data_IF_646795755995
#
_entry.id   IF_646795755995
#
_cell.length_a   1.000
_cell.length_b   1.000
_cell.length_c   1.000
_cell.angle_alpha   90.00
_cell.angle_beta   90.00
_cell.angle_gamma   90.00
#
_symmetry.space_group_name_H-M   'P 1'
#
loop_
_entity.id
_entity.type
_entity.pdbx_description
1 polymer ?
#
# COMPACT_ATOMS: atom_id res chain seq x y z
N UNK A 1 -12.38 -7.11 -9.47
CA UNK A 1 -11.11 -6.27 -8.37
C UNK A 1 -12.22 -4.75 -8.26
N UNK A 2 -11.38 -4.29 -7.49
CA UNK A 2 -12.10 -2.78 -7.16
C UNK A 2 -10.41 -2.16 -8.23
N UNK A 3 -11.44 -1.16 -8.81
CA UNK A 3 -10.96 -0.88 -9.90
C UNK A 3 -9.63 0.34 -9.57
N UNK A 4 -9.57 1.02 -7.90
CA UNK A 4 -8.61 1.50 -7.52
C UNK A 4 -7.25 0.73 -7.53
N UNK A 5 -7.56 -0.76 -7.08
CA UNK A 5 -6.76 -1.46 -6.33
C UNK A 5 -6.08 -1.90 -7.84
N UNK A 6 -6.98 -2.24 -8.92
CA UNK A 6 -6.50 -2.45 -10.32
C UNK A 6 -5.26 -1.49 -10.72
N UNK A 7 -5.57 0.28 -10.44
CA UNK A 7 -4.69 1.18 -10.78
C UNK A 7 -3.27 1.47 -10.27
N UNK A 8 -3.87 1.55 -8.87
CA UNK A 8 -2.40 0.73 -7.88
C UNK A 8 -1.18 -0.12 -8.04
N UNK A 9 -1.69 -1.22 -8.54
CA UNK A 9 -1.17 -2.52 -8.82
C UNK A 9 -0.64 -1.94 -9.79
N UNK A 10 -1.01 -1.51 -11.24
CA UNK A 10 0.10 -0.91 -12.17
C UNK A 10 0.85 -0.22 -12.25
N UNK A 11 0.36 0.53 -10.84
CA UNK A 11 1.24 2.26 -11.05
C UNK A 11 2.58 1.71 -9.79
N UNK A 12 2.65 0.20 -9.62
CA UNK A 12 3.78 -0.55 -8.88
C UNK A 12 3.64 -0.88 -7.49
N UNK A 13 2.47 -0.35 -7.10
CA UNK A 13 2.13 -0.43 -5.03
C UNK A 13 1.85 -2.18 -5.26
N UNK A 14 2.73 -2.94 -4.25
CA UNK A 14 2.15 -4.34 -3.67
C UNK A 14 1.02 -4.54 -3.39
N UNK A 15 0.22 -5.55 -3.62
CA UNK A 15 -0.86 -6.11 -3.27
C UNK A 15 -0.77 -6.70 -2.04
N UNK A 16 0.04 -6.93 -1.52
CA UNK A 16 0.64 -7.45 -0.54
C UNK A 16 1.76 -7.10 0.87
N UNK A 17 1.86 -6.72 1.70
CA UNK A 17 3.33 -5.99 2.49
C UNK A 17 3.41 -6.71 3.78
N UNK A 18 4.19 -6.79 4.29
CA UNK A 18 4.69 -6.89 5.76
C UNK A 18 5.54 -5.89 6.10
N UNK A 19 5.03 -4.96 6.67
CA UNK A 19 5.58 -3.89 7.37
C UNK A 19 6.52 -4.34 8.54
N UNK A 20 7.81 -2.88 9.29
CA UNK A 20 8.19 -2.86 10.17
C UNK A 20 8.18 -3.82 11.43
N UNK A 21 6.59 -4.01 11.76
CA UNK A 21 5.85 -4.21 13.03
C UNK A 21 5.96 -6.16 12.62
N UNK A 22 5.96 -6.37 11.89
CA UNK A 22 6.11 -8.34 11.32
C UNK A 22 4.84 -8.69 11.28
N UNK A 23 3.53 -7.03 10.93
CA UNK A 23 2.46 -7.85 10.53
C UNK A 23 2.49 -7.56 9.18
N UNK A 24 1.60 -8.35 8.39
CA UNK A 24 1.14 -8.00 7.06
C UNK A 24 -0.02 -7.07 6.96
N UNK A 25 -0.02 -6.66 5.68
CA UNK A 25 -1.21 -6.18 5.37
C UNK A 25 -1.54 -5.93 3.34
N UNK A 26 -2.58 -5.81 3.45
CA UNK A 26 -3.20 -5.91 2.05
C UNK A 26 -3.37 -4.37 1.86
N UNK A 27 -3.03 -4.07 0.37
CA UNK A 27 -4.07 -3.10 -0.03
C UNK A 27 -5.12 -2.79 -0.43
N UNK A 28 -5.33 -1.77 0.42
CA UNK A 28 -6.57 -1.79 0.70
C UNK A 28 -8.08 -0.64 -0.18
N UNK A 29 -6.67 0.81 -0.26
CA UNK A 29 -7.31 1.92 -1.00
C UNK A 29 -6.74 2.95 -1.13
N UNK A 30 -6.86 4.19 -1.62
CA UNK A 30 -6.07 5.07 -2.14
C UNK A 30 -6.14 6.60 -1.20
N UNK A 31 -4.76 7.35 -0.36
CA UNK A 31 -4.89 8.38 0.21
C UNK A 31 -4.81 9.77 -0.69
N UNK A 32 -5.81 10.35 -1.15
CA UNK A 32 -5.54 10.93 -2.38
C UNK A 32 -4.49 12.35 -1.41
N UNK A 33 -3.62 12.85 -2.42
CA UNK A 33 -2.74 14.14 -2.23
C UNK A 33 -2.90 15.11 -2.73
N UNK A 34 -2.55 16.58 -2.64
CA UNK A 34 -2.23 17.49 -3.18
C UNK A 34 -1.27 17.51 -4.07
N UNK A 35 -2.00 18.24 -5.48
CA UNK A 35 -1.06 18.40 -6.79
C UNK A 35 -1.24 16.68 -7.63
N UNK A 36 -2.19 16.31 -7.25
CA UNK A 36 -2.58 14.80 -7.78
C UNK A 36 -1.81 13.57 -7.42
N UNK A 37 -1.04 13.44 -6.22
CA UNK A 37 -0.17 12.27 -5.70
C UNK A 37 -1.18 11.65 -5.19
N UNK A 38 -0.71 10.39 -4.57
CA UNK A 38 -1.86 9.43 -3.38
C UNK A 38 -0.85 9.03 -2.90
N UNK A 39 -0.95 8.35 -1.82
CA UNK A 39 -0.30 7.58 -0.71
C UNK A 39 -0.90 5.66 -1.08
N UNK A 40 -0.64 4.95 -0.53
CA UNK A 40 -1.40 3.43 -0.62
C UNK A 40 -2.01 3.28 0.74
N UNK A 41 -3.27 3.02 1.02
CA UNK A 41 -3.95 2.47 2.68
C UNK A 41 -3.65 0.99 2.24
N UNK A 42 -2.87 0.68 2.99
CA UNK A 42 -3.07 -0.52 3.68
C UNK A 42 -3.81 -0.87 4.96
N UNK A 43 -4.49 -2.40 4.76
CA UNK A 43 -5.44 -2.67 6.08
C UNK A 43 -4.72 -3.67 6.67
N UNK A 44 -4.07 -3.77 8.11
CA UNK A 44 -3.17 -3.91 8.88
C UNK A 44 -4.21 -4.47 9.96
N UNK A 45 -4.23 -6.09 10.78
CA UNK A 45 -4.57 -6.33 11.35
C UNK A 45 -5.26 -5.07 13.01
N UNK A 46 -4.44 -4.11 12.97
CA UNK A 46 -4.70 -3.28 14.05
C UNK A 46 -5.47 -2.01 13.05
N UNK A 47 -5.44 -2.17 12.41
CA UNK A 47 -5.67 -0.56 11.37
C UNK A 47 -5.62 -0.44 10.18
N UNK A 48 -5.87 0.78 9.47
CA UNK A 48 -5.11 0.76 8.47
C UNK A 48 -4.37 2.38 8.79
N UNK A 49 -3.08 2.22 7.39
CA UNK A 49 -2.03 2.65 7.73
C UNK A 49 -1.90 2.84 5.98
N UNK A 50 -1.39 4.46 5.86
CA UNK A 50 -0.85 5.20 4.96
C UNK A 50 0.92 4.75 4.16
N UNK A 51 0.91 4.27 3.16
CA UNK A 51 2.31 4.37 2.87
C UNK A 51 2.52 4.55 1.36
N UNK A 52 3.76 5.35 1.05
CA UNK A 52 4.04 5.51 0.22
C UNK A 52 5.20 4.57 -0.64
N UNK A 53 5.24 4.34 -2.27
CA UNK A 53 5.64 3.79 -2.96
C UNK A 53 7.19 3.43 -2.50
N UNK A 54 7.98 4.54 -2.35
CA UNK A 54 9.50 4.69 -1.72
C UNK A 54 9.68 4.19 -0.47
N UNK A 55 8.61 4.57 0.01
CA UNK A 55 8.56 3.50 2.13
C UNK A 55 8.64 2.22 1.92
N UNK A 56 7.10 1.84 1.18
CA UNK A 56 7.43 0.54 0.81
C UNK A 56 8.60 -0.13 0.25
N UNK A 57 9.31 0.37 -0.30
CA UNK A 57 10.54 -0.32 -1.11
C UNK A 57 11.69 -0.01 -0.26
N UNK A 58 11.64 0.82 0.84
CA UNK A 58 12.81 0.79 1.48
C UNK A 58 12.73 0.27 3.09
N UNK A 59 11.16 -0.32 3.88
CA UNK A 59 10.96 -0.43 5.21
C UNK A 59 10.14 -1.50 5.09
N UNK A 60 9.27 -2.12 3.80
CA UNK A 60 8.73 -3.06 4.32
C UNK A 60 9.13 -3.91 3.19
N UNK A 61 8.85 -5.47 3.62
CA UNK A 61 8.98 -6.76 2.84
C UNK A 61 8.09 -7.41 2.22
N UNK A 62 8.34 -7.25 0.64
CA UNK A 62 6.98 -7.53 -0.33
C UNK A 62 6.56 -9.06 -0.54
N UNK A 63 5.37 -9.15 -0.12
CA UNK A 63 4.93 -10.38 -0.03
C UNK A 63 3.94 -11.06 -1.37
N UNK A 64 3.32 -9.93 -2.52
CA UNK A 64 2.55 -10.13 -3.11
C UNK A 64 2.57 -8.98 -3.88
N UNK A 65 3.07 -8.70 -4.95
CA UNK A 65 3.07 -7.77 -6.11
C UNK A 65 1.93 -7.62 -6.85
#
# INVERSE_FOLDING_TARGET
MNAIIEKMRNDGYPYKIKGNGGYTAVLYDMQPLGGGDYMAIYRYPGGECCHGLSEIQMCCEVIEQ
#
